data_IF_833991516628
#
_entry.id   IF_833991516628
#
_cell.length_a   1.000
_cell.length_b   1.000
_cell.length_c   1.000
_cell.angle_alpha   90.00
_cell.angle_beta   90.00
_cell.angle_gamma   90.00
#
_symmetry.space_group_name_H-M   'P 1'
#
loop_
_entity.id
_entity.type
_entity.pdbx_description
1 polymer ?
#
# COMPACT_ATOMS: atom_id res chain seq x y z
N UNK A 1 -47.81 -14.83 22.48
CA UNK A 1 -47.22 -15.34 21.26
C UNK A 1 -46.20 -13.90 21.13
N UNK A 2 -44.78 -14.06 21.41
CA UNK A 2 -44.17 -13.09 21.30
C UNK A 2 -43.54 -13.27 20.29
N UNK A 3 -43.40 -12.56 19.45
CA UNK A 3 -42.30 -12.62 18.14
C UNK A 3 -41.02 -12.61 18.36
N UNK A 4 -40.38 -13.59 18.41
CA UNK A 4 -38.56 -12.92 18.47
C UNK A 4 -38.29 -12.05 17.81
N UNK A 5 -37.65 -11.36 18.16
CA UNK A 5 -36.42 -10.59 17.53
C UNK A 5 -35.33 -10.99 16.78
N UNK A 6 -35.72 -11.07 14.99
CA UNK A 6 -34.98 -11.43 14.26
C UNK A 6 -33.37 -10.22 15.13
N UNK A 7 -32.25 -11.18 15.91
CA UNK A 7 -31.20 -10.66 15.75
C UNK A 7 -30.74 -10.52 14.71
N UNK A 8 -30.21 -9.17 14.10
CA UNK A 8 -29.25 -8.71 13.06
C UNK A 8 -28.16 -9.24 13.51
N UNK A 9 -27.99 -10.13 12.41
CA UNK A 9 -26.85 -10.60 12.67
C UNK A 9 -25.14 -9.25 12.09
N UNK A 10 -24.43 -9.76 14.09
CA UNK A 10 -23.50 -8.55 13.65
C UNK A 10 -22.37 -8.63 12.00
N UNK A 11 -22.56 -7.20 11.79
CA UNK A 11 -21.77 -7.36 10.14
C UNK A 11 -20.61 -8.30 10.73
N UNK A 12 -20.51 -8.84 9.75
CA UNK A 12 -19.15 -10.23 9.92
C UNK A 12 -17.81 -9.12 9.37
N UNK A 13 -16.90 -8.73 10.13
CA UNK A 13 -16.36 -7.31 9.94
C UNK A 13 -14.66 -8.46 9.20
N UNK A 14 -15.06 -9.13 7.91
CA UNK A 14 -14.04 -9.48 6.67
C UNK A 14 -12.92 -8.84 6.36
N UNK A 15 -12.64 -7.92 7.29
CA UNK A 15 -11.21 -7.13 7.22
C UNK A 15 -10.17 -7.17 8.83
N UNK A 16 -11.05 -7.53 9.79
CA UNK A 16 -9.96 -7.70 10.96
C UNK A 16 -9.30 -9.08 11.08
N UNK A 17 -7.93 -9.18 11.80
CA UNK A 17 -7.39 -9.76 12.09
C UNK A 17 -7.37 -10.78 10.79
N UNK A 18 -6.91 -10.61 9.59
CA UNK A 18 -6.52 -10.96 8.77
C UNK A 18 -5.35 -11.48 7.90
N UNK A 19 -4.14 -10.18 8.51
CA UNK A 19 -2.74 -10.55 8.21
C UNK A 19 -2.27 -11.00 9.83
N UNK A 20 -2.68 -11.74 9.91
CA UNK A 20 -1.48 -13.21 11.09
C UNK A 20 -0.06 -12.69 11.23
N UNK A 21 0.35 -12.43 10.05
CA UNK A 21 2.03 -12.40 10.43
C UNK A 21 2.77 -11.16 10.41
N UNK A 22 1.59 -10.04 10.01
CA UNK A 22 1.81 -8.92 10.28
C UNK A 22 1.66 -8.47 12.13
N UNK A 23 0.37 -9.10 12.42
CA UNK A 23 0.73 -9.05 13.96
C UNK A 23 1.77 -9.66 15.09
N UNK A 24 2.38 -10.88 13.68
CA UNK A 24 3.47 -10.88 14.66
C UNK A 24 4.06 -10.30 14.81
N UNK A 25 4.80 -9.29 13.35
CA UNK A 25 5.85 -8.73 13.42
C UNK A 25 5.64 -7.71 14.76
N UNK A 26 4.52 -7.31 14.57
CA UNK A 26 4.02 -5.90 15.58
C UNK A 26 4.35 -6.16 16.96
N UNK A 27 3.32 -7.47 17.45
CA UNK A 27 4.45 -8.26 18.94
C UNK A 27 5.47 -8.41 18.99
N UNK A 28 5.99 -8.99 18.22
CA UNK A 28 7.45 -8.90 18.15
C UNK A 28 8.34 -8.04 18.04
N UNK A 29 8.08 -6.45 18.14
CA UNK A 29 8.85 -5.42 18.52
C UNK A 29 9.30 -5.09 16.62
N UNK A 30 9.11 -6.02 15.95
CA UNK A 30 9.77 -6.12 14.57
C UNK A 30 9.28 -5.03 13.23
N UNK A 31 8.26 -5.06 13.64
CA UNK A 31 7.44 -3.04 12.90
C UNK A 31 6.43 -2.51 14.15
N UNK A 32 5.97 -1.68 13.32
CA UNK A 32 5.17 -0.46 13.75
C UNK A 32 3.78 -0.43 12.75
N UNK A 33 2.51 0.32 13.35
CA UNK A 33 1.80 0.24 12.43
C UNK A 33 1.16 2.09 13.08
N UNK A 34 0.95 2.51 11.85
CA UNK A 34 0.87 3.90 11.95
C UNK A 34 -0.58 4.18 11.16
N UNK A 35 -1.64 5.01 11.65
CA UNK A 35 -2.72 5.36 10.75
C UNK A 35 -2.18 6.62 10.32
N UNK A 36 -2.68 6.63 8.81
CA UNK A 36 -2.08 7.86 7.81
C UNK A 36 -4.01 8.44 7.67
N UNK A 37 -4.34 9.58 8.53
CA UNK A 37 -5.74 9.96 8.18
C UNK A 37 -5.37 11.25 7.02
N UNK A 38 -6.24 10.63 5.95
CA UNK A 38 -6.17 11.49 5.30
C UNK A 38 -7.47 12.80 5.13
N UNK A 39 -7.57 13.70 4.79
CA UNK A 39 -8.34 14.85 4.41
C UNK A 39 -8.67 14.28 2.70
N UNK A 40 -9.85 14.65 2.48
CA UNK A 40 -10.83 14.41 1.26
C UNK A 40 -9.80 15.63 0.00
N UNK A 41 -9.57 15.11 -0.65
CA UNK A 41 -9.83 13.80 -1.81
C UNK A 41 -9.01 12.80 -1.28
N UNK A 42 -9.45 11.50 -1.04
CA UNK A 42 -8.82 10.17 -0.96
C UNK A 42 -8.37 10.12 -2.03
N UNK A 43 -7.37 10.19 -3.13
CA UNK A 43 -6.99 9.40 -4.18
C UNK A 43 -5.31 8.64 -3.58
N UNK A 44 -5.01 8.07 -4.70
CA UNK A 44 -3.60 7.44 -4.05
C UNK A 44 -2.73 8.32 -3.75
N UNK A 45 -2.69 9.27 -5.03
CA UNK A 45 -1.64 10.02 -5.41
C UNK A 45 -1.23 11.21 -4.16
N UNK A 46 -2.40 11.87 -3.76
CA UNK A 46 -2.36 12.63 -2.88
C UNK A 46 -1.60 12.06 -1.11
N UNK A 47 -2.27 10.33 -1.22
CA UNK A 47 -1.81 9.84 0.11
C UNK A 47 -0.13 9.22 -0.20
N UNK A 48 0.29 8.92 -1.53
CA UNK A 48 1.33 8.92 -1.41
C UNK A 48 2.33 10.43 -1.28
N UNK A 49 2.10 11.25 -1.93
CA UNK A 49 3.15 12.86 -1.75
C UNK A 49 2.80 12.71 0.21
N UNK A 50 1.95 12.92 0.41
CA UNK A 50 1.34 13.08 2.18
C UNK A 50 2.09 12.41 3.25
N UNK A 51 2.44 10.91 2.43
CA UNK A 51 3.31 10.07 2.95
C UNK A 51 4.77 10.15 3.39
N UNK A 52 5.44 10.69 1.79
CA UNK A 52 6.13 10.76 1.39
C UNK A 52 7.56 11.91 1.70
N UNK A 53 6.46 13.02 1.81
CA UNK A 53 6.82 14.21 2.26
C UNK A 53 6.69 15.44 3.36
N UNK A 54 5.96 14.04 4.08
CA UNK A 54 5.54 14.82 5.70
C UNK A 54 4.12 15.79 5.86
N UNK A 55 4.29 15.87 4.50
CA UNK A 55 2.89 17.23 4.41
C UNK A 55 1.59 16.73 4.61
N UNK A 56 0.44 17.79 4.84
CA UNK A 56 -0.97 17.25 4.75
C UNK A 56 -1.11 17.88 3.52
N UNK A 57 -2.03 17.71 2.72
CA UNK A 57 -2.75 17.65 1.10
C UNK A 57 -3.22 18.66 1.35
N UNK A 58 -2.77 19.89 0.81
CA UNK A 58 -3.58 21.01 0.83
C UNK A 58 -4.56 21.02 -0.37
N UNK A 59 -5.65 22.00 -0.76
CA UNK A 59 -6.44 21.62 -1.98
C UNK A 59 -6.48 22.25 -3.05
N UNK A 60 -4.84 23.00 -3.23
CA UNK A 60 -4.39 22.84 -4.44
C UNK A 60 -3.84 21.46 -5.48
N UNK A 61 -3.21 21.11 -4.37
CA UNK A 61 -3.00 19.79 -4.71
C UNK A 61 -3.90 18.89 -4.97
N UNK A 62 -5.40 18.87 -4.77
CA UNK A 62 -6.21 18.30 -5.16
C UNK A 62 -6.42 18.32 -7.08
N UNK A 63 -6.02 19.76 -7.28
CA UNK A 63 -6.33 20.24 -8.70
C UNK A 63 -5.15 19.15 -9.43
N UNK A 64 -4.12 18.89 -9.29
CA UNK A 64 -2.66 18.70 -9.72
C UNK A 64 -2.96 16.88 -10.02
N UNK A 65 -3.90 16.74 -9.13
CA UNK A 65 -4.15 14.92 -9.79
C UNK A 65 -5.02 15.18 -11.21
N UNK A 66 -5.27 15.93 -11.46
CA UNK A 66 -5.98 15.95 -12.52
C UNK A 66 -5.15 16.91 -13.77
N UNK A 67 -4.31 17.47 -13.29
CA UNK A 67 -2.99 18.00 -14.11
C UNK A 67 -2.13 16.83 -14.92
N UNK A 68 -1.76 16.90 -15.89
CA UNK A 68 -0.75 16.26 -16.61
C UNK A 68 0.61 15.86 -16.25
N UNK A 69 1.21 16.48 -15.18
CA UNK A 69 2.08 16.59 -14.42
C UNK A 69 2.10 16.55 -13.24
N UNK A 70 1.71 15.45 -12.63
CA UNK A 70 1.67 14.57 -11.57
C UNK A 70 3.65 14.54 -10.78
N UNK A 71 4.38 14.97 -10.80
CA UNK A 71 5.58 15.13 -10.18
C UNK A 71 5.42 15.71 -8.95
N UNK A 72 5.88 15.34 -7.87
CA UNK A 72 6.04 16.06 -6.41
C UNK A 72 7.59 16.42 -6.72
N UNK A 73 7.49 18.41 -6.52
CA UNK A 73 8.47 18.72 -6.27
C UNK A 73 8.92 18.77 -5.03
N UNK A 74 8.16 18.77 -4.15
CA UNK A 74 8.38 18.73 -2.67
C UNK A 74 9.64 18.12 -2.26
N UNK A 75 10.25 18.25 -0.64
CA UNK A 75 11.42 17.35 -0.41
C UNK A 75 10.73 16.02 0.32
N UNK A 76 11.04 14.98 0.16
CA UNK A 76 10.54 13.61 0.09
C UNK A 76 11.72 13.19 0.57
N UNK A 77 11.24 11.31 1.37
CA UNK A 77 12.49 10.13 1.83
C UNK A 77 12.65 9.65 0.29
N UNK A 78 12.01 9.42 -0.58
CA UNK A 78 12.44 8.96 -1.51
C UNK A 78 13.32 10.26 -3.12
N UNK A 79 12.70 11.14 -2.83
CA UNK A 79 14.07 12.07 -3.72
C UNK A 79 15.43 12.08 -2.55
N UNK A 80 15.24 12.49 -1.08
CA UNK A 80 16.65 12.41 -0.57
C UNK A 80 17.38 11.15 -0.62
N UNK A 81 16.62 9.99 -0.47
CA UNK A 81 17.19 8.41 -0.70
C UNK A 81 17.89 8.60 -2.14
N UNK A 82 17.72 8.55 -3.30
CA UNK A 82 18.04 8.80 -4.41
C UNK A 82 19.27 9.69 -4.48
N UNK A 83 19.10 11.22 -4.19
CA UNK A 83 20.18 12.73 -4.08
C UNK A 83 21.52 11.84 -2.84
N UNK A 84 21.13 11.16 -1.90
CA UNK A 84 22.15 10.29 -1.32
C UNK A 84 22.65 9.15 -1.83
N UNK A 85 22.56 8.73 -2.66
CA UNK A 85 23.02 7.63 -3.65
C UNK A 85 22.42 6.03 -2.72
N UNK A 86 21.32 6.23 -2.24
CA UNK A 86 20.77 4.92 -1.95
C UNK A 86 20.02 3.72 -2.88
N UNK A 87 19.56 3.16 -3.46
CA UNK A 87 19.36 2.41 -3.91
C UNK A 87 18.04 1.81 -3.31
N UNK A 88 17.06 2.56 -4.11
CA UNK A 88 15.55 2.80 -3.85
C UNK A 88 14.99 1.49 -4.65
N UNK A 89 14.42 0.55 -4.55
CA UNK A 89 13.42 -0.47 -5.41
C UNK A 89 11.84 -0.11 -5.34
N UNK A 90 11.35 -0.43 -6.33
CA UNK A 90 10.04 -0.17 -6.84
C UNK A 90 9.22 -1.16 -7.10
N UNK A 91 8.06 -1.68 -6.45
CA UNK A 91 7.41 -2.91 -7.21
C UNK A 91 5.94 -2.84 -6.54
N UNK A 92 4.73 -2.40 -7.80
CA UNK A 92 3.56 -2.35 -7.80
C UNK A 92 2.94 -1.45 -8.54
N UNK A 93 1.96 -0.93 -8.17
CA UNK A 93 1.32 0.24 -8.73
C UNK A 93 2.55 1.22 -9.29
N UNK A 94 2.58 1.70 -10.30
CA UNK A 94 3.30 2.52 -11.67
C UNK A 94 2.62 4.03 -11.17
N UNK A 95 1.84 4.72 -10.39
CA UNK A 95 1.50 6.17 -10.09
C UNK A 95 2.44 6.60 -9.21
N UNK A 96 3.74 5.63 -8.51
CA UNK A 96 4.94 6.30 -7.88
C UNK A 96 5.72 6.72 -9.42
N UNK A 97 5.84 5.95 -10.78
CA UNK A 97 6.73 6.49 -11.87
C UNK A 97 6.80 7.87 -11.94
N UNK A 98 5.19 8.24 -11.68
CA UNK A 98 4.35 9.32 -12.34
C UNK A 98 4.88 10.44 -11.06
N UNK A 99 4.89 10.30 -9.68
CA UNK A 99 4.84 10.92 -8.23
C UNK A 99 6.43 11.71 -9.03
N UNK A 100 7.48 10.15 -8.34
CA UNK A 100 9.25 10.53 -8.71
C UNK A 100 9.80 9.77 -9.35
N UNK A 101 9.95 10.54 -10.81
CA UNK A 101 10.71 10.55 -12.03
C UNK A 101 12.39 10.41 -11.55
N UNK A 102 12.29 9.26 -12.15
CA UNK A 102 14.31 9.04 -12.18
C UNK A 102 14.34 8.63 -10.52
N UNK A 103 13.66 8.24 -9.59
CA UNK A 103 13.53 7.85 -8.20
C UNK A 103 14.16 7.09 -7.84
N UNK A 104 13.80 6.48 -8.87
CA UNK A 104 14.05 4.43 -8.38
C UNK A 104 15.38 3.64 -9.44
N UNK A 105 16.31 2.60 -9.10
CA UNK A 105 17.32 2.27 -9.55
C UNK A 105 16.96 1.02 -10.04
N UNK A 106 15.65 0.27 -9.18
CA UNK A 106 15.38 -1.01 -10.14
C UNK A 106 13.43 -0.92 -9.97
N UNK A 107 12.88 -1.05 -10.95
CA UNK A 107 10.99 -0.99 -10.87
C UNK A 107 10.46 -2.29 -11.55
N UNK A 108 9.75 -2.44 -10.86
CA UNK A 108 9.29 -3.61 -11.57
C UNK A 108 7.20 -3.23 -11.08
N UNK A 109 6.71 -2.37 -12.22
CA UNK A 109 5.74 -1.21 -11.96
C UNK A 109 4.60 -1.42 -13.13
N UNK A 110 3.27 -1.50 -12.88
CA UNK A 110 2.31 -2.09 -13.58
C UNK A 110 0.87 -1.05 -13.27
N UNK A 111 -0.05 -1.00 -14.37
CA UNK A 111 -0.57 -0.13 -14.67
C UNK A 111 -1.83 -0.61 -13.57
N UNK A 112 -2.13 0.26 -12.56
CA UNK A 112 -3.41 -0.18 -11.65
C UNK A 112 -4.77 0.18 -11.80
N UNK A 113 -5.36 0.66 -12.79
CA UNK A 113 -6.09 1.28 -13.24
C UNK A 113 -7.72 0.42 -13.42
N UNK A 114 -7.01 -0.79 -13.48
CA UNK A 114 -7.92 -2.03 -13.53
C UNK A 114 -8.28 -2.79 -12.13
N UNK A 115 -9.49 -1.69 -11.97
CA UNK A 115 -10.05 -2.40 -10.51
C UNK A 115 -11.21 -3.79 -10.43
N UNK A 116 -10.65 -4.54 -11.51
CA UNK A 116 -11.59 -5.98 -11.55
C UNK A 116 -10.32 -6.43 -11.18
N UNK A 117 -9.05 -6.32 -11.67
CA UNK A 117 -7.78 -7.26 -11.42
C UNK A 117 -7.60 -7.28 -9.78
N UNK A 118 -7.39 -8.31 -8.98
CA UNK A 118 -7.65 -8.08 -7.62
C UNK A 118 -6.01 -8.93 -7.32
N UNK A 119 -5.40 -9.69 -8.71
CA UNK A 119 -4.55 -10.46 -8.14
C UNK A 119 -3.10 -10.32 -9.51
N UNK A 120 -3.36 -9.81 -10.04
CA UNK A 120 -2.31 -9.84 -11.05
C UNK A 120 -1.00 -9.30 -10.92
N UNK A 121 -1.54 -7.86 -10.21
CA UNK A 121 0.06 -7.48 -9.72
C UNK A 121 0.57 -7.51 -8.58
N UNK A 122 -0.18 -7.86 -7.68
CA UNK A 122 0.45 -8.77 -6.33
C UNK A 122 0.99 -9.69 -6.57
N UNK A 123 0.14 -11.20 -7.60
CA UNK A 123 0.67 -12.08 -8.05
C UNK A 123 2.45 -11.56 -8.79
N UNK A 124 2.69 -10.95 -9.45
CA UNK A 124 3.78 -10.47 -10.24
C UNK A 124 5.01 -10.13 -9.24
N UNK A 125 4.85 -9.11 -8.30
CA UNK A 125 5.49 -8.39 -7.38
C UNK A 125 5.80 -9.37 -6.36
N UNK A 126 4.81 -10.23 -5.89
CA UNK A 126 5.55 -10.90 -4.60
C UNK A 126 7.19 -11.88 -4.25
N UNK A 127 6.92 -12.77 -5.87
CA UNK A 127 7.97 -13.44 -6.06
C UNK A 127 9.49 -12.43 -5.70
N UNK A 128 9.25 -11.48 -6.56
CA UNK A 128 10.20 -10.38 -7.09
C UNK A 128 10.32 -9.70 -5.55
N UNK A 129 9.77 -9.53 -4.92
CA UNK A 129 9.87 -8.46 -3.50
C UNK A 129 10.46 -9.78 -2.53
N UNK A 130 10.32 -10.55 -2.73
CA UNK A 130 11.07 -11.78 -1.70
C UNK A 130 12.64 -12.06 -2.15
N UNK A 131 12.98 -12.06 -3.21
CA UNK A 131 14.21 -12.12 -3.99
C UNK A 131 14.67 -10.79 -3.46
N UNK A 132 14.22 -10.03 -3.69
CA UNK A 132 15.14 -8.42 -3.71
C UNK A 132 15.28 -8.34 -1.66
N UNK A 133 14.14 -8.52 -0.84
CA UNK A 133 14.63 -8.68 0.57
C UNK A 133 15.74 -10.06 0.67
N UNK A 134 16.14 -10.96 0.08
CA UNK A 134 16.38 -12.24 0.57
C UNK A 134 17.73 -11.43 -0.18
N UNK A 135 18.28 -10.85 -1.23
CA UNK A 135 19.20 -10.63 -2.22
C UNK A 135 20.76 -10.00 -1.13
N UNK A 136 21.76 -10.56 -1.29
CA UNK A 136 22.97 -9.49 -0.84
C UNK A 136 22.82 -8.46 -0.95
N UNK A 137 22.50 -7.91 -2.07
CA UNK A 137 23.03 -6.86 -2.81
C UNK A 137 21.19 -6.00 -2.87
N UNK A 138 20.72 -6.35 -1.77
CA UNK A 138 19.13 -5.72 -1.68
C UNK A 138 18.99 -4.03 -1.63
N UNK A 139 18.17 -3.46 -1.98
CA UNK A 139 18.34 -1.92 -2.03
C UNK A 139 17.90 -1.72 -0.54
N UNK A 140 18.32 -0.51 -0.45
CA UNK A 140 18.53 0.48 0.73
C UNK A 140 17.04 0.49 1.24
N UNK A 141 16.27 0.45 0.36
CA UNK A 141 15.07 1.03 0.73
C UNK A 141 14.07 0.30 -0.75
N UNK A 142 12.66 -0.98 -0.08
CA UNK A 142 11.96 -1.45 -0.72
C UNK A 142 10.38 -0.56 -0.97
N UNK A 143 9.72 -0.48 -2.12
CA UNK A 143 8.18 0.23 -1.94
C UNK A 143 7.87 -1.38 -2.87
N UNK A 144 6.92 -1.63 -1.94
CA UNK A 144 6.14 -2.43 -2.66
C UNK A 144 4.87 -2.23 -2.23
N UNK A 145 3.90 -1.68 -3.35
CA UNK A 145 2.47 -1.06 -3.16
C UNK A 145 1.37 -1.87 -3.62
N UNK A 146 1.03 -3.19 -3.35
CA UNK A 146 0.08 -4.22 -3.75
C UNK A 146 -1.50 -3.90 -3.80
N UNK A 147 -1.55 -3.79 -4.84
CA UNK A 147 -3.24 -3.22 -5.13
C UNK A 147 -4.35 -4.25 -4.65
N UNK A 148 -4.03 -5.20 -4.83
CA UNK A 148 -5.51 -6.09 -4.39
C UNK A 148 -6.47 -6.09 -3.17
N UNK A 149 -5.75 -5.10 -2.21
CA UNK A 149 -6.78 -4.76 -0.99
C UNK A 149 -7.56 -3.50 -1.81
N UNK A 150 -6.73 -2.84 -2.14
CA UNK A 150 -7.41 -0.99 -2.56
C UNK A 150 -8.86 -1.98 -3.98
N UNK A 151 -8.46 -2.33 -4.67
CA UNK A 151 -8.92 -3.10 -5.87
C UNK A 151 -10.64 -3.63 -5.10
N UNK A 152 -9.97 -4.22 -4.15
CA UNK A 152 -11.20 -5.14 -3.34
C UNK A 152 -11.86 -4.09 -2.72
N UNK A 153 -11.83 -3.34 -1.93
CA UNK A 153 -12.35 -2.35 -1.24
C UNK A 153 -13.55 -1.45 -2.42
N UNK A 154 -13.07 -0.96 -3.55
CA UNK A 154 -13.40 -0.34 -4.83
C UNK A 154 -14.67 -1.43 -5.26
N UNK A 155 -14.60 -2.47 -5.68
CA UNK A 155 -14.83 -3.66 -6.66
C UNK A 155 -16.07 -4.25 -5.57
N UNK A 156 -16.36 -4.51 -4.39
CA UNK A 156 -16.65 -5.47 -3.49
C UNK A 156 -17.17 -4.30 -2.03
N UNK A 157 -16.31 -3.83 -1.33
CA UNK A 157 -16.55 -3.19 -0.28
C UNK A 157 -15.66 -3.81 0.84
N UNK A 158 -15.52 -3.42 2.12
CA UNK A 158 -14.83 -4.06 3.07
C UNK A 158 -15.49 -4.48 3.71
N UNK A 159 -16.52 -5.25 3.88
CA UNK A 159 -17.61 -5.97 4.92
C UNK A 159 -17.96 -7.25 3.47
N UNK A 160 -17.29 -7.65 2.36
CA UNK A 160 -17.36 -9.02 1.73
C UNK A 160 -16.30 -9.32 2.07
N UNK A 161 -16.82 -10.82 2.03
CA UNK A 161 -15.51 -12.27 2.08
C UNK A 161 -14.59 -11.88 1.45
N UNK A 162 -14.29 -11.61 -0.17
CA UNK A 162 -13.11 -11.56 -0.69
C UNK A 162 -12.09 -10.88 -0.03
N UNK A 163 -12.52 -9.62 1.09
CA UNK A 163 -11.58 -8.98 1.66
C UNK A 163 -10.79 -9.61 2.52
N UNK A 164 -11.51 -10.13 3.32
CA UNK A 164 -10.76 -11.64 4.05
C UNK A 164 -9.65 -12.54 3.52
N UNK A 165 -10.13 -13.28 2.18
CA UNK A 165 -9.14 -13.58 1.58
C UNK A 165 -7.92 -12.82 0.44
N UNK A 166 -7.84 -11.77 0.58
CA UNK A 166 -7.11 -10.61 -0.10
C UNK A 166 -6.29 -10.08 0.89
N UNK A 167 -6.56 -9.48 2.63
CA UNK A 167 -5.75 -9.74 3.30
C UNK A 167 -4.64 -10.32 3.37
N UNK A 168 -5.66 -11.54 3.53
CA UNK A 168 -4.83 -13.38 4.35
C UNK A 168 -3.62 -13.61 2.91
N UNK A 169 -4.15 -12.84 2.12
CA UNK A 169 -2.83 -13.30 0.76
C UNK A 169 -1.73 -11.83 0.76
N UNK A 170 -2.13 -10.38 1.45
CA UNK A 170 -1.08 -9.99 1.11
C UNK A 170 -0.42 -10.19 2.45
N UNK A 171 -0.73 -10.42 3.86
CA UNK A 171 -0.48 -10.64 5.02
C UNK A 171 0.68 -11.64 5.35
N UNK A 172 0.21 -12.94 3.99
CA UNK A 172 0.91 -14.02 3.72
C UNK A 172 2.58 -13.51 3.08
N UNK A 173 2.19 -12.29 2.82
CA UNK A 173 3.93 -11.94 1.79
C UNK A 173 4.55 -11.23 2.81
N UNK A 174 4.41 -10.87 4.26
CA UNK A 174 4.84 -10.22 5.00
C UNK A 174 5.68 -11.07 5.89
N UNK A 175 5.66 -12.48 6.07
CA UNK A 175 6.26 -13.95 7.09
C UNK A 175 7.59 -14.03 6.90
N UNK A 176 8.48 -13.20 5.76
CA UNK A 176 9.55 -14.04 6.28
C UNK A 176 10.93 -12.36 5.54
N UNK A 177 11.70 -11.69 6.28
CA UNK A 177 12.49 -11.01 5.52
C UNK A 177 13.68 -10.45 6.15
N UNK A 178 14.99 -9.83 5.93
CA UNK A 178 15.52 -9.19 6.90
C UNK A 178 15.17 -8.21 7.16
N UNK A 179 15.59 -7.62 8.50
CA UNK A 179 15.31 -6.51 9.21
C UNK A 179 15.80 -4.79 8.88
N UNK A 180 17.28 -5.42 8.53
CA UNK A 180 18.00 -3.76 7.97
C UNK A 180 17.24 -3.25 6.57
N UNK A 181 16.02 -4.02 6.00
CA UNK A 181 15.20 -3.12 5.16
C UNK A 181 14.32 -2.51 5.54
N UNK A 182 13.66 -1.30 5.71
CA UNK A 182 12.70 -0.58 5.75
C UNK A 182 11.80 -0.54 4.58
N UNK A 183 10.86 -1.30 4.89
CA UNK A 183 9.55 -2.06 4.16
C UNK A 183 8.56 -1.19 5.00
N UNK A 184 7.62 -0.15 3.58
CA UNK A 184 6.30 0.63 3.80
C UNK A 184 5.58 -0.17 2.80
N UNK A 185 4.02 0.04 3.70
CA UNK A 185 2.80 -0.89 2.95
C UNK A 185 2.19 -0.04 3.18
N UNK A 186 1.21 -0.02 2.24
CA UNK A 186 0.25 0.97 2.25
C UNK A 186 -1.03 0.22 1.25
N UNK A 187 -2.19 0.33 1.97
CA UNK A 187 -3.76 0.16 1.80
C UNK A 187 -4.53 1.55 1.76
N UNK A 188 -5.89 1.52 0.93
CA UNK A 188 -6.61 2.58 1.17
C UNK A 188 -8.00 2.17 1.34
N UNK A 189 -8.35 2.81 2.65
CA UNK A 189 -9.63 2.34 3.41
C UNK A 189 -10.43 3.44 2.78
N UNK A 190 -10.37 4.27 2.19
CA UNK A 190 -11.41 5.94 1.70
C UNK A 190 -12.59 5.70 0.98
N UNK A 191 -13.24 4.20 1.60
CA UNK A 191 -14.65 3.85 1.31
C UNK A 191 -14.99 3.21 2.34
N UNK A 192 -14.98 3.12 3.69
CA UNK A 192 -16.01 3.79 5.05
C UNK A 192 -16.70 4.34 4.95
#
# INVERSE_FOLDING_TARGET
>A
MGKKSSEIPSEEWYFRGQMKQVGELVTSGRASIGTLLADPPTTTLQRLKALTTGTLPTFIDAGDNFSPDAAVNEDSFVHQASVIGKNVTLLGDDTWLSLYPNAFSKTAAYDSFDINDLNTVDDKIAPILREEIASPNSSSIIIAHFLGVDHCGHKFGPTHPVMADTLRKVGFFFGSGRDDVLKIWLWDVSKL
#
